data_IF_401402535657
#
_entry.id   IF_401402535657
#
_cell.length_a   1.000
_cell.length_b   1.000
_cell.length_c   1.000
_cell.angle_alpha   90.00
_cell.angle_beta   90.00
_cell.angle_gamma   90.00
#
_symmetry.space_group_name_H-M   'P 1'
#
loop_
_entity.id
_entity.type
_entity.pdbx_description
1 polymer ?
#
# COMPACT_ATOMS: atom_id res chain seq x y z
N UNK A 1 -4.01 -25.93 9.05
CA UNK A 1 -4.20 -24.63 9.03
C UNK A 1 -4.44 -24.13 10.15
N UNK A 2 -3.77 -23.90 11.69
CA UNK A 2 -3.90 -23.67 12.78
C UNK A 2 -3.27 -22.21 12.26
N UNK A 3 -2.11 -22.12 12.27
CA UNK A 3 -1.10 -21.02 11.54
C UNK A 3 -1.41 -20.00 11.09
N UNK A 4 -2.25 -20.64 9.90
CA UNK A 4 -3.08 -18.81 9.47
C UNK A 4 -4.07 -18.74 9.80
N UNK A 5 -5.20 -19.42 10.60
CA UNK A 5 -6.25 -18.66 11.37
C UNK A 5 -5.86 -18.23 12.53
N UNK A 6 -4.48 -18.24 13.36
CA UNK A 6 -3.81 -17.45 14.26
C UNK A 6 -3.03 -15.90 14.01
N UNK A 7 -2.46 -16.23 12.80
CA UNK A 7 -1.96 -15.18 12.12
C UNK A 7 -2.77 -13.76 11.42
N UNK A 8 -3.82 -14.53 10.89
CA UNK A 8 -5.22 -13.73 10.87
C UNK A 8 -5.42 -12.70 12.31
N UNK A 9 -5.91 -13.51 13.20
CA UNK A 9 -6.27 -13.33 14.26
C UNK A 9 -5.35 -12.27 14.91
N UNK A 10 -4.33 -12.68 14.81
CA UNK A 10 -3.00 -11.51 15.45
C UNK A 10 -3.43 -10.27 14.22
N UNK A 11 -3.44 -10.52 13.45
CA UNK A 11 -3.42 -9.21 12.15
C UNK A 11 -4.42 -8.30 12.52
N UNK A 12 -5.82 -8.98 12.56
CA UNK A 12 -7.08 -8.35 12.98
C UNK A 12 -6.73 -7.27 14.62
N UNK A 13 -6.10 -8.19 15.26
CA UNK A 13 -5.41 -7.21 16.75
C UNK A 13 -4.71 -6.17 16.63
N UNK A 14 -3.59 -6.14 15.55
CA UNK A 14 -2.95 -5.55 15.48
C UNK A 14 -3.58 -4.11 15.01
N UNK A 15 -4.59 -4.19 13.69
CA UNK A 15 -5.52 -2.94 13.36
C UNK A 15 -6.21 -2.77 14.62
N UNK A 16 -6.84 -3.16 14.85
CA UNK A 16 -7.87 -2.85 16.59
C UNK A 16 -6.63 -1.85 17.28
N UNK A 17 -5.77 -2.44 17.66
CA UNK A 17 -4.57 -1.36 18.36
C UNK A 17 -4.10 -0.14 17.82
N UNK A 18 -4.47 0.20 16.56
CA UNK A 18 -3.84 1.28 15.49
C UNK A 18 -5.39 2.35 16.43
N UNK A 19 -6.60 1.85 15.98
CA UNK A 19 -7.52 2.31 16.30
C UNK A 19 -7.76 2.78 17.95
N UNK A 20 -7.15 1.84 18.68
CA UNK A 20 -7.19 2.19 20.57
C UNK A 20 -6.40 3.38 20.48
N UNK A 21 -4.75 3.12 20.03
CA UNK A 21 -3.79 4.18 20.02
C UNK A 21 -4.17 5.46 19.66
N UNK A 22 -4.93 5.82 18.78
CA UNK A 22 -5.49 6.78 17.70
C UNK A 22 -6.25 7.50 19.32
N UNK A 23 -6.88 6.86 19.79
CA UNK A 23 -7.75 7.27 20.52
C UNK A 23 -7.66 7.82 21.99
N UNK A 24 -6.64 7.29 22.24
CA UNK A 24 -5.77 7.49 23.48
C UNK A 24 -5.17 8.32 23.28
N UNK A 25 -4.42 8.82 22.19
CA UNK A 25 -3.41 9.57 21.83
C UNK A 25 -4.00 11.23 21.22
N UNK A 26 -4.81 10.81 20.40
CA UNK A 26 -5.20 12.34 19.84
C UNK A 26 -6.88 12.81 20.14
N UNK A 27 -7.77 12.09 20.44
CA UNK A 27 -8.66 11.87 20.75
C UNK A 27 -9.21 12.16 22.40
N UNK A 28 -8.70 13.13 22.76
CA UNK A 28 -8.37 13.19 24.04
C UNK A 28 -9.50 14.67 24.62
N UNK A 29 -9.43 15.80 23.67
CA UNK A 29 -10.41 16.82 23.94
C UNK A 29 -11.61 16.52 23.64
N UNK A 30 -12.53 17.22 24.53
CA UNK A 30 -14.09 17.74 24.33
C UNK A 30 -14.45 18.35 23.06
N UNK A 31 -13.46 19.26 22.11
CA UNK A 31 -14.20 19.76 21.30
C UNK A 31 -13.37 19.79 20.15
N UNK A 32 -13.26 19.40 18.80
CA UNK A 32 -12.10 19.03 17.98
C UNK A 32 -13.10 20.25 16.68
N UNK A 33 -12.26 20.73 16.05
CA UNK A 33 -12.84 20.92 14.64
C UNK A 33 -12.86 20.41 13.61
N UNK A 34 -13.55 20.23 12.70
CA UNK A 34 -13.94 19.43 11.26
C UNK A 34 -12.29 19.03 11.10
N UNK A 35 -11.51 20.23 10.26
CA UNK A 35 -9.79 20.07 10.05
C UNK A 35 -8.96 18.85 10.88
N UNK A 36 -8.96 19.12 11.85
CA UNK A 36 -8.57 18.57 13.42
C UNK A 36 -9.34 16.77 13.31
N UNK A 37 -10.26 16.54 12.71
CA UNK A 37 -10.97 15.40 12.93
C UNK A 37 -10.48 14.78 11.51
N UNK A 38 -10.30 15.33 10.33
CA UNK A 38 -10.07 15.05 8.99
C UNK A 38 -8.90 15.03 9.01
N UNK A 39 -7.71 14.88 9.65
CA UNK A 39 -6.76 14.85 9.37
C UNK A 39 -5.83 13.81 10.79
N UNK A 40 -6.72 13.49 11.42
CA UNK A 40 -6.73 11.99 12.47
C UNK A 40 -7.21 11.10 11.80
N UNK A 41 -8.35 10.98 10.49
CA UNK A 41 -8.97 10.48 9.62
C UNK A 41 -7.77 9.89 8.52
N UNK A 42 -7.30 10.84 8.48
CA UNK A 42 -6.35 10.56 7.18
C UNK A 42 -4.90 9.85 7.81
N UNK A 43 -4.88 10.27 8.96
CA UNK A 43 -3.49 9.41 9.42
C UNK A 43 -3.79 8.29 9.78
N UNK A 44 -4.98 8.03 10.38
CA UNK A 44 -5.07 6.56 10.84
C UNK A 44 -5.44 5.29 9.28
N UNK A 45 -6.03 6.19 8.10
CA UNK A 45 -6.13 5.69 7.01
C UNK A 45 -4.88 5.29 6.45
N UNK A 46 -3.93 6.05 6.35
CA UNK A 46 -2.94 5.99 6.13
C UNK A 46 -2.06 4.33 6.70
N UNK A 47 -1.89 4.67 8.00
CA UNK A 47 -1.43 3.79 8.70
C UNK A 47 -2.07 2.09 8.84
N UNK A 48 -3.52 2.42 8.73
CA UNK A 48 -4.14 0.79 8.75
C UNK A 48 -3.92 0.24 7.12
N UNK A 49 -4.34 0.99 6.60
CA UNK A 49 -3.57 0.99 4.93
C UNK A 49 -2.42 0.56 4.70
N UNK A 50 -1.63 0.60 5.33
CA UNK A 50 0.39 -0.26 5.56
C UNK A 50 0.48 -1.48 6.10
N UNK A 51 -0.41 -1.76 6.90
CA UNK A 51 -0.51 -2.87 7.80
C UNK A 51 -1.75 -3.44 7.03
N UNK A 52 -2.28 -3.35 6.25
CA UNK A 52 -3.00 -4.37 5.42
C UNK A 52 -2.26 -4.82 3.98
N UNK A 53 -1.99 -3.74 3.62
CA UNK A 53 -0.96 -3.79 2.38
C UNK A 53 0.08 -4.88 3.01
N UNK A 54 0.76 -4.53 3.95
CA UNK A 54 2.20 -5.91 4.62
C UNK A 54 1.49 -7.36 4.79
N UNK A 55 0.42 -6.82 5.37
CA UNK A 55 -0.46 -8.22 5.46
C UNK A 55 -0.73 -9.22 3.73
N UNK A 56 -1.35 -8.42 2.77
CA UNK A 56 -1.08 -9.35 1.38
C UNK A 56 -0.16 -9.55 0.92
N UNK A 57 0.96 -8.75 1.38
CA UNK A 57 2.18 -9.27 0.44
C UNK A 57 2.94 -10.17 1.44
N UNK A 58 3.01 -10.25 2.56
CA UNK A 58 3.04 -11.61 3.47
C UNK A 58 2.44 -12.99 3.06
N UNK A 59 0.78 -13.18 2.88
CA UNK A 59 -0.06 -13.65 2.15
C UNK A 59 0.45 -14.22 0.74
N UNK A 60 0.68 -13.44 -0.21
CA UNK A 60 1.21 -13.91 -1.22
C UNK A 60 2.35 -14.52 -1.21
N UNK A 61 3.67 -13.75 -0.61
CA UNK A 61 4.62 -14.81 -0.23
C UNK A 61 4.76 -16.25 0.23
N UNK A 62 3.64 -16.64 1.25
CA UNK A 62 3.74 -17.50 1.89
C UNK A 62 2.76 -18.48 0.78
N UNK A 63 2.21 -18.35 0.67
CA UNK A 63 1.41 -19.21 -0.61
C UNK A 63 2.09 -19.73 -1.69
N UNK A 64 3.09 -18.20 -2.28
CA UNK A 64 4.01 -19.02 -3.01
C UNK A 64 4.99 -20.01 -2.99
N UNK A 65 5.54 -20.09 -1.60
CA UNK A 65 6.19 -20.83 -0.81
C UNK A 65 5.17 -22.53 -0.86
N UNK A 66 4.06 -22.29 0.08
CA UNK A 66 3.18 -23.76 0.06
C UNK A 66 3.23 -23.93 -1.47
N UNK A 67 3.05 -23.65 -2.96
CA UNK A 67 2.76 -23.99 -3.67
C UNK A 67 4.11 -24.85 -4.50
N UNK A 68 5.13 -24.00 -3.76
CA UNK A 68 6.71 -24.68 -4.18
C UNK A 68 7.09 -25.64 -3.95
N UNK A 69 6.61 -25.69 -2.13
CA UNK A 69 6.89 -26.78 -1.81
C UNK A 69 5.87 -28.01 -2.03
N UNK A 70 4.53 -27.85 -2.14
CA UNK A 70 3.61 -28.95 -2.44
C UNK A 70 4.18 -29.37 -4.07
N UNK A 71 4.49 -28.78 -5.07
CA UNK A 71 5.58 -28.70 -5.84
C UNK A 71 6.48 -29.89 -6.13
N UNK A 72 7.56 -29.65 -5.12
CA UNK A 72 8.62 -30.09 -4.91
C UNK A 72 8.47 -31.26 -4.24
N UNK A 73 7.35 -31.73 -3.35
CA UNK A 73 7.18 -33.12 -2.87
C UNK A 73 6.50 -33.71 -3.76
N UNK A 74 5.33 -33.40 -4.66
CA UNK A 74 4.88 -33.99 -5.70
C UNK A 74 5.68 -34.44 -6.85
N UNK A 75 6.85 -33.50 -6.85
CA UNK A 75 8.02 -34.42 -7.97
C UNK A 75 9.09 -35.43 -7.56
N UNK A 76 9.31 -35.40 -6.58
CA UNK A 76 9.84 -36.66 -5.15
C UNK A 76 8.61 -37.65 -5.24
N UNK A 77 7.38 -37.93 -5.47
CA UNK A 77 7.12 -38.88 -5.34
C UNK A 77 6.30 -39.21 -6.80
N UNK A 78 6.82 -38.57 -8.20
CA UNK A 78 6.66 -38.61 -9.44
C UNK A 78 5.34 -38.48 -10.09
N UNK A 79 4.15 -37.50 -9.05
CA UNK A 79 2.56 -37.49 -9.81
C UNK A 79 2.94 -36.41 -10.48
N UNK A 80 1.83 -36.73 -11.53
CA UNK A 80 1.79 -35.94 -12.23
C UNK A 80 0.35 -34.38 -11.69
N UNK A 81 0.72 -33.25 -11.44
CA UNK A 81 -0.51 -32.16 -11.39
C UNK A 81 -0.53 -31.56 -12.48
N UNK A 82 -1.92 -31.15 -12.72
CA UNK A 82 -2.31 -30.73 -13.61
C UNK A 82 -3.00 -29.36 -12.83
N UNK A 83 -2.61 -27.68 -13.17
CA UNK A 83 -3.31 -26.90 -12.53
C UNK A 83 -3.75 -26.06 -13.86
N UNK A 84 -5.25 -25.90 -13.65
CA UNK A 84 -6.15 -25.13 -14.53
C UNK A 84 -5.74 -23.36 -14.23
N UNK A 85 -5.28 -22.52 -14.93
CA UNK A 85 -4.36 -21.45 -14.64
C UNK A 85 -5.88 -20.37 -14.85
N UNK A 86 -6.86 -21.14 -15.95
CA UNK A 86 -7.83 -20.20 -16.79
C UNK A 86 -8.56 -19.49 -15.77
N UNK A 87 -9.00 -19.63 -15.00
CA UNK A 87 -9.45 -19.01 -13.79
C UNK A 87 -8.26 -17.70 -13.13
N UNK A 88 -7.69 -18.16 -13.20
CA UNK A 88 -6.81 -16.57 -12.39
C UNK A 88 -6.05 -15.60 -13.50
N UNK A 89 -6.45 -15.88 -14.77
CA UNK A 89 -6.33 -14.46 -15.22
C UNK A 89 -7.65 -13.40 -14.98
N UNK A 90 -7.45 -12.17 -15.18
CA UNK A 90 -8.26 -11.21 -14.69
C UNK A 90 -9.37 -11.31 -15.63
N UNK A 91 -10.31 -11.92 -14.90
CA UNK A 91 -11.42 -11.69 -16.25
C UNK A 91 -11.79 -10.77 -16.59
N UNK A 92 -11.95 -9.85 -15.37
CA UNK A 92 -12.20 -8.36 -15.82
C UNK A 92 -11.18 -7.37 -17.14
N UNK A 93 -10.24 -8.41 -16.81
CA UNK A 93 -8.70 -6.95 -17.69
C UNK A 93 -9.17 -7.69 -19.28
N UNK A 94 -9.11 -9.28 -19.47
CA UNK A 94 -9.82 -9.87 -20.47
C UNK A 94 -11.05 -9.03 -21.30
N UNK A 95 -12.28 -8.98 -20.15
CA UNK A 95 -13.32 -8.08 -20.75
C UNK A 95 -13.38 -7.10 -21.06
N UNK A 96 -12.47 -6.31 -20.54
CA UNK A 96 -12.30 -4.55 -20.86
C UNK A 96 -11.41 -4.35 -21.75
N UNK A 97 -10.51 -5.29 -22.38
CA UNK A 97 -9.81 -5.67 -23.63
C UNK A 97 -10.86 -5.84 -24.66
N UNK A 98 -11.92 -6.64 -24.66
CA UNK A 98 -12.66 -6.86 -25.00
C UNK A 98 -13.18 -6.01 -25.71
N UNK A 99 -13.84 -5.35 -24.63
CA UNK A 99 -14.73 -4.17 -24.64
C UNK A 99 -14.24 -3.27 -25.88
N UNK A 100 -12.92 -2.81 -25.60
CA UNK A 100 -12.45 -2.61 -26.35
C UNK A 100 -11.80 -2.57 -28.09
N UNK A 101 -12.35 -3.99 -28.22
CA UNK A 101 -12.58 -4.06 -29.26
C UNK A 101 -13.88 -4.31 -30.27
N UNK A 102 -14.77 -4.03 -29.32
CA UNK A 102 -15.95 -3.63 -30.23
C UNK A 102 -16.42 -2.28 -31.00
N UNK A 103 -15.17 -1.18 -31.20
CA UNK A 103 -15.45 -0.12 -31.77
C UNK A 103 -14.95 -0.75 -32.99
N UNK A 104 -14.24 -1.49 -33.26
CA UNK A 104 -14.27 -1.77 -35.49
C UNK A 104 -13.08 -2.96 -35.43
N UNK A 105 -14.28 -4.19 -36.43
CA UNK A 105 -13.69 -5.09 -36.77
C UNK A 105 -13.95 -6.24 -36.44
N UNK A 106 -14.58 -7.18 -37.29
CA UNK A 106 -15.15 -8.34 -37.01
C UNK A 106 -13.30 -9.08 -36.57
N UNK A 107 -12.92 -9.57 -35.48
CA UNK A 107 -11.55 -10.80 -35.67
C UNK A 107 -11.88 -11.76 -35.05
N UNK A 108 -12.35 -13.21 -35.85
CA UNK A 108 -12.85 -14.20 -35.14
C UNK A 108 -11.21 -14.43 -33.58
N UNK A 109 -12.20 -14.39 -32.38
CA UNK A 109 -11.34 -14.58 -31.28
C UNK A 109 -11.03 -16.33 -31.40
N UNK A 110 -10.61 -17.20 -31.89
CA UNK A 110 -10.01 -18.41 -31.69
C UNK A 110 -9.43 -18.45 -30.16
N UNK A 111 -10.08 -19.14 -29.31
CA UNK A 111 -10.10 -19.06 -28.15
C UNK A 111 -8.26 -19.79 -27.95
N UNK A 112 -7.77 -18.93 -27.28
CA UNK A 112 -6.15 -19.14 -27.24
C UNK A 112 -6.29 -20.78 -26.17
N UNK A 113 -5.71 -21.36 -26.82
CA UNK A 113 -5.17 -22.64 -26.31
C UNK A 113 -3.90 -22.29 -25.81
N UNK A 114 -3.55 -21.50 -24.37
CA UNK A 114 -2.56 -21.27 -23.85
C UNK A 114 -2.08 -22.47 -23.30
N UNK A 115 -1.26 -23.42 -23.99
CA UNK A 115 -0.51 -24.60 -23.90
C UNK A 115 0.77 -23.58 -23.45
N UNK A 116 0.86 -23.43 -22.11
CA UNK A 116 1.75 -22.94 -21.16
C UNK A 116 2.47 -24.34 -21.59
N UNK A 117 3.28 -24.77 -22.32
CA UNK A 117 4.27 -25.72 -21.95
C UNK A 117 5.01 -25.75 -20.86
N UNK A 118 4.70 -26.16 -19.86
CA UNK A 118 5.17 -25.56 -18.75
C UNK A 118 7.20 -26.28 -18.91
N UNK A 119 7.95 -25.50 -19.31
CA UNK A 119 9.47 -25.34 -19.69
C UNK A 119 9.68 -26.75 -18.61
N UNK A 120 10.06 -27.93 -19.56
CA UNK A 120 10.76 -29.31 -18.35
C UNK A 120 11.32 -28.22 -17.06
N UNK A 121 11.61 -28.33 -15.94
CA UNK A 121 12.04 -27.99 -14.41
C UNK A 121 13.07 -28.64 -15.29
N UNK A 122 14.59 -28.66 -16.13
CA UNK A 122 15.57 -29.22 -15.74
C UNK A 122 16.43 -27.85 -15.04
N UNK A 123 16.68 -28.69 -13.71
CA UNK A 123 18.13 -28.32 -13.24
C UNK A 123 19.03 -27.92 -13.94
N UNK A 124 19.14 -26.62 -14.57
CA UNK A 124 20.15 -26.52 -15.64
C UNK A 124 21.12 -25.37 -14.68
N UNK A 125 22.35 -25.97 -14.11
CA UNK A 125 23.54 -25.32 -13.98
C UNK A 125 23.73 -24.05 -15.17
N UNK A 126 23.48 -23.10 -14.68
CA UNK A 126 24.21 -21.97 -15.92
C UNK A 126 24.63 -21.11 -15.22
N UNK A 127 26.06 -21.51 -15.21
CA UNK A 127 26.73 -20.68 -15.17
C UNK A 127 27.23 -19.41 -15.48
N UNK A 128 26.93 -18.68 -15.09
CA UNK A 128 28.25 -17.14 -14.91
C UNK A 128 27.59 -16.75 -16.26
N UNK A 129 26.44 -15.46 -16.72
CA UNK A 129 26.57 -14.05 -17.21
C UNK A 129 25.72 -13.46 -16.35
N UNK A 130 25.62 -13.01 -15.27
CA UNK A 130 25.35 -12.41 -14.34
C UNK A 130 25.80 -11.43 -13.41
N UNK A 131 27.11 -11.10 -13.89
CA UNK A 131 27.81 -10.41 -12.54
C UNK A 131 28.14 -9.02 -13.00
N UNK A 132 28.20 -9.07 -14.26
CA UNK A 132 28.09 -7.56 -15.07
C UNK A 132 26.86 -6.70 -14.76
N UNK A 133 25.92 -6.92 -15.01
CA UNK A 133 24.64 -6.63 -15.34
C UNK A 133 23.88 -6.05 -13.76
N UNK A 134 24.10 -7.38 -12.76
CA UNK A 134 23.94 -6.70 -11.26
C UNK A 134 24.49 -5.73 -10.84
N UNK A 135 25.71 -5.47 -11.29
CA UNK A 135 26.90 -4.45 -10.90
C UNK A 135 26.66 -3.24 -11.30
N UNK A 136 26.10 -3.09 -12.57
CA UNK A 136 25.25 -1.62 -13.45
C UNK A 136 23.92 -1.51 -12.67
N UNK A 137 23.44 -2.40 -12.26
CA UNK A 137 22.11 -2.69 -11.72
C UNK A 137 22.58 -1.91 -10.27
N UNK A 138 22.80 -2.33 -9.25
CA UNK A 138 23.38 -2.12 -8.07
C UNK A 138 24.24 -0.90 -8.47
N UNK A 139 24.74 -0.48 -8.83
CA UNK A 139 25.08 1.27 -8.91
C UNK A 139 23.78 2.06 -9.61
N UNK A 140 23.16 1.52 -10.60
CA UNK A 140 22.15 2.34 -11.09
C UNK A 140 21.50 2.35 -9.83
N UNK A 141 21.01 1.78 -9.29
CA UNK A 141 20.56 1.47 -8.18
C UNK A 141 20.76 2.37 -7.15
N UNK A 142 22.29 2.77 -6.48
CA UNK A 142 22.62 3.68 -6.11
C UNK A 142 22.46 5.16 -6.19
N UNK A 143 22.60 5.53 -7.48
CA UNK A 143 22.59 6.64 -7.85
C UNK A 143 21.20 7.18 -7.92
N UNK A 144 20.10 6.20 -8.26
CA UNK A 144 18.50 6.39 -8.30
C UNK A 144 18.16 7.20 -6.55
N UNK A 145 19.02 6.02 -5.32
CA UNK A 145 18.66 6.66 -4.17
C UNK A 145 19.11 7.62 -4.04
N UNK A 146 20.54 7.64 -4.30
CA UNK A 146 21.38 9.40 -4.12
C UNK A 146 20.32 10.49 -4.27
N UNK A 147 19.84 10.73 -5.84
CA UNK A 147 19.13 11.57 -5.93
C UNK A 147 17.66 11.76 -5.96
N UNK A 148 16.61 10.37 -5.18
CA UNK A 148 15.72 10.46 -4.24
C UNK A 148 16.18 10.92 -3.14
N UNK A 149 17.26 11.04 -2.26
CA UNK A 149 17.70 11.50 -1.23
C UNK A 149 17.95 12.98 -1.36
N UNK A 150 19.00 13.31 -2.58
CA UNK A 150 18.85 15.30 -2.60
C UNK A 150 17.77 15.65 -3.28
N UNK A 151 16.72 14.77 -3.96
CA UNK A 151 15.23 15.88 -4.06
C UNK A 151 15.05 15.86 -2.72
N UNK A 152 14.53 14.97 -1.71
CA UNK A 152 14.08 14.93 0.03
C UNK A 152 14.33 15.98 0.41
N UNK A 153 15.72 15.91 0.33
CA UNK A 153 16.61 17.09 0.90
C UNK A 153 16.57 18.61 0.48
N UNK A 154 16.24 18.82 -0.57
CA UNK A 154 15.82 20.06 -1.98
C UNK A 154 14.74 20.44 -1.31
N UNK A 155 13.81 19.39 -1.35
CA UNK A 155 12.28 20.11 -0.90
C UNK A 155 11.91 20.44 0.68
N UNK A 156 12.65 19.56 1.77
CA UNK A 156 12.81 20.23 3.11
C UNK A 156 13.57 21.43 3.25
N UNK A 157 14.50 21.73 2.87
CA UNK A 157 15.23 23.31 2.32
C UNK A 157 14.32 24.55 1.49
N UNK A 158 13.48 23.92 0.55
CA UNK A 158 12.41 24.54 0.15
C UNK A 158 11.70 24.91 1.04
N UNK A 159 10.94 23.96 2.01
CA UNK A 159 9.84 24.02 2.97
C UNK A 159 10.22 24.93 3.73
N UNK A 160 11.35 24.54 4.35
CA UNK A 160 11.73 25.80 5.68
C UNK A 160 12.43 27.53 4.84
N UNK A 161 12.67 27.51 3.79
CA UNK A 161 12.47 28.60 3.22
C UNK A 161 11.70 29.53 3.29
N UNK A 162 10.53 28.32 2.35
CA UNK A 162 9.23 28.68 2.56
C UNK A 162 8.57 29.02 4.13
N UNK A 163 8.29 28.92 4.96
CA UNK A 163 8.31 28.61 6.36
C UNK A 163 9.15 30.34 6.84
N UNK A 164 10.10 30.42 6.67
CA UNK A 164 10.79 31.69 6.79
C UNK A 164 10.23 33.31 6.21
N UNK A 165 9.58 33.05 5.24
CA UNK A 165 9.15 33.45 4.69
C UNK A 165 8.31 34.71 4.97
N UNK A 166 8.01 36.03 5.40
CA UNK A 166 7.40 36.84 6.29
C UNK A 166 5.90 37.07 5.71
N UNK A 167 5.47 36.70 4.53
CA UNK A 167 4.08 36.18 4.48
C UNK A 167 3.66 34.88 4.72
N UNK A 168 4.58 33.76 4.89
CA UNK A 168 3.99 32.14 5.78
C UNK A 168 3.73 32.81 7.02
N UNK A 169 4.93 33.14 7.54
CA UNK A 169 4.59 33.79 8.95
C UNK A 169 3.83 34.50 9.55
N UNK A 170 3.11 35.50 8.65
CA UNK A 170 1.77 36.51 9.02
C UNK A 170 0.61 35.67 9.51
N UNK A 171 0.81 34.90 7.96
CA UNK A 171 -0.45 33.69 7.49
C UNK A 171 -0.52 32.79 8.85
N UNK A 172 0.19 32.18 8.89
CA UNK A 172 0.26 31.26 10.44
C UNK A 172 -0.31 32.06 11.51
N UNK A 173 0.07 32.98 11.57
CA UNK A 173 -0.34 33.86 12.77
C UNK A 173 -1.48 34.40 13.01
N UNK A 174 -1.96 34.84 11.64
CA UNK A 174 -4.05 35.01 11.81
C UNK A 174 -4.38 33.80 11.63
N UNK A 175 -4.09 32.46 11.05
CA UNK A 175 -4.70 31.78 11.11
C UNK A 175 -4.78 31.07 12.61
N UNK A 176 -3.78 30.70 13.46
CA UNK A 176 -3.55 30.28 14.75
C UNK A 176 -4.50 31.28 15.65
N UNK A 177 -4.68 32.51 15.58
CA UNK A 177 -5.23 33.51 16.23
C UNK A 177 -6.87 33.33 15.93
N UNK A 178 -7.17 32.92 14.60
CA UNK A 178 -8.30 33.04 13.98
C UNK A 178 -9.06 31.46 14.86
N UNK A 179 -8.17 30.45 14.69
CA UNK A 179 -8.50 29.43 15.11
C UNK A 179 -8.47 29.12 16.94
N UNK A 180 -8.21 30.10 17.52
CA UNK A 180 -8.26 30.40 18.93
C UNK A 180 -9.04 30.84 19.72
N UNK A 181 -9.88 32.09 18.66
CA UNK A 181 -11.00 32.37 18.33
C UNK A 181 -12.20 31.73 17.90
N UNK A 182 -12.31 31.13 17.72
CA UNK A 182 -13.29 29.97 17.23
C UNK A 182 -13.02 28.91 18.51
N UNK A 183 -12.51 28.43 19.27
CA UNK A 183 -12.70 27.24 20.36
C UNK A 183 -12.90 28.12 21.38
N UNK A 184 -12.73 29.48 21.85
CA UNK A 184 -12.91 30.50 22.75
C UNK A 184 -14.44 30.48 22.49
N UNK A 185 -15.28 30.80 20.86
CA UNK A 185 -16.05 31.35 20.88
C UNK A 185 -17.48 30.31 20.90
N UNK A 186 -17.12 28.63 20.60
CA UNK A 186 -17.52 27.73 20.75
C UNK A 186 -17.55 27.08 22.05
N UNK A 187 -17.17 27.56 23.29
CA UNK A 187 -16.85 27.23 24.09
C UNK A 187 -17.41 28.15 25.31
N UNK A 188 -17.58 29.22 24.89
CA UNK A 188 -19.19 30.59 25.59
C UNK A 188 -20.18 30.12 25.16
N UNK A 189 -20.40 29.51 23.75
CA UNK A 189 -21.92 28.98 23.15
C UNK A 189 -22.30 27.81 24.08
N UNK A 190 -21.50 26.82 23.96
CA UNK A 190 -21.77 25.49 24.93
C UNK A 190 -22.41 26.30 26.53
N UNK A 191 -22.09 27.35 27.16
CA UNK A 191 -22.17 27.92 28.46
C UNK A 191 -23.48 28.45 27.83
N UNK A 192 -24.49 28.77 27.04
CA UNK A 192 -25.57 29.28 27.20
C UNK A 192 -26.51 28.06 26.17
N UNK A 193 -25.68 27.02 25.86
CA UNK A 193 -26.82 26.41 25.58
C UNK A 193 -27.22 25.16 26.69
N UNK A 194 -26.43 25.24 27.80
CA UNK A 194 -26.60 24.88 28.70
C UNK A 194 -27.55 25.17 29.97
N UNK A 195 -28.05 26.11 29.48
CA UNK A 195 -28.70 27.08 30.42
C UNK A 195 -29.88 27.04 30.12
N UNK A 196 -30.71 26.58 29.04
CA UNK A 196 -31.95 26.27 28.96
C UNK A 196 -32.16 24.93 28.53
#
# INVERSE_FOLDING_TARGET
MLFACSKRAIRLKTIDSCFEDLKDSRLVDKTFTVDEVRDMLDGLKLVVRGEVETELVNTAHTNMLLLRQLFSQAEKFYLRLQTDISELENRWAVEWLGRGVHLGRSLKVHPLKCFVSFPKMATRSQEITSLEDTDNLVSAKHDLLRVQEQLALAEKELDRKFQQTSAYRNMKEILTKKNEHIKDTRKRQEKYESDE
#
